data_IF_641947615835
#
_entry.id   IF_641947615835
#
_cell.length_a   1.000
_cell.length_b   1.000
_cell.length_c   1.000
_cell.angle_alpha   90.00
_cell.angle_beta   90.00
_cell.angle_gamma   90.00
#
_symmetry.space_group_name_H-M   'P 1'
#
loop_
_entity.id
_entity.type
_entity.pdbx_description
1 polymer ?
#
# COMPACT_ATOMS: atom_id res chain seq x y z
N UNK A 1 41.50 47.62 -0.81
CA UNK A 1 40.14 48.14 0.35
C UNK A 1 39.00 47.26 -0.01
N UNK A 2 38.20 47.22 1.14
CA UNK A 2 36.93 45.92 1.59
C UNK A 2 35.85 46.16 0.48
N UNK A 3 35.10 45.62 -0.26
CA UNK A 3 34.29 44.29 1.04
C UNK A 3 33.85 43.08 0.00
N UNK A 4 34.10 42.16 0.71
CA UNK A 4 32.89 41.48 0.67
C UNK A 4 31.24 41.65 1.06
N UNK A 5 30.62 41.06 0.29
CA UNK A 5 29.19 40.52 0.80
C UNK A 5 29.38 38.47 0.50
N UNK A 6 29.15 38.31 1.52
CA UNK A 6 28.88 36.57 1.31
C UNK A 6 27.12 36.83 0.74
N UNK A 7 27.06 35.61 0.14
CA UNK A 7 25.86 35.25 -0.58
C UNK A 7 25.72 33.57 -0.14
N UNK A 8 26.30 32.96 0.79
CA UNK A 8 26.10 31.71 1.56
C UNK A 8 24.73 30.85 1.10
N UNK A 9 25.12 29.82 1.02
CA UNK A 9 24.36 28.92 1.33
C UNK A 9 22.84 28.67 -0.17
N UNK A 10 23.55 27.80 -1.04
CA UNK A 10 22.67 26.40 -1.65
C UNK A 10 23.49 25.58 -1.89
N UNK A 11 24.14 25.31 -1.58
CA UNK A 11 25.33 24.02 -1.96
C UNK A 11 24.29 22.76 -0.91
N UNK A 12 23.28 22.33 -0.57
CA UNK A 12 22.75 21.99 0.63
C UNK A 12 21.72 21.08 -0.12
N UNK A 13 20.84 21.44 -0.97
CA UNK A 13 19.88 20.91 -2.15
C UNK A 13 20.01 20.29 -3.44
N UNK A 14 20.99 19.52 -3.48
CA UNK A 14 21.33 18.38 -4.50
C UNK A 14 21.74 17.27 -3.78
N UNK A 15 21.81 16.96 -2.31
CA UNK A 15 22.21 15.89 -1.95
C UNK A 15 20.89 14.95 -1.77
N UNK A 16 19.92 14.84 -2.11
CA UNK A 16 18.99 14.10 -1.46
C UNK A 16 17.96 13.43 -2.97
N UNK A 17 18.61 13.96 -4.17
CA UNK A 17 17.94 13.23 -5.33
C UNK A 17 18.78 12.14 -6.18
N UNK A 18 20.07 11.28 -5.49
CA UNK A 18 20.37 10.07 -5.89
C UNK A 18 20.71 9.06 -4.75
N UNK A 19 20.02 8.65 -4.15
CA UNK A 19 19.65 7.70 -3.00
C UNK A 19 18.29 6.56 -3.31
N UNK A 20 17.63 6.80 -4.25
CA UNK A 20 16.69 6.00 -5.24
C UNK A 20 17.62 5.16 -6.12
N UNK A 21 18.46 4.25 -5.14
CA UNK A 21 19.30 2.95 -5.71
C UNK A 21 18.48 2.04 -6.66
N UNK A 22 18.66 2.44 -8.02
CA UNK A 22 19.28 0.80 -9.00
C UNK A 22 20.16 0.15 -7.95
N UNK A 23 19.51 -1.05 -6.90
CA UNK A 23 20.02 -2.23 -6.39
C UNK A 23 19.24 -3.01 -4.98
N UNK A 24 19.07 -3.86 -5.26
CA UNK A 24 18.06 -4.63 -4.38
C UNK A 24 16.73 -5.03 -4.26
N UNK A 25 16.02 -5.41 -5.58
CA UNK A 25 15.42 -6.36 -5.01
C UNK A 25 14.74 -7.10 -3.68
N UNK A 26 16.17 -7.40 -3.63
CA UNK A 26 16.49 -7.96 -2.14
C UNK A 26 15.49 -7.45 -1.19
N UNK A 27 16.29 -6.25 -1.25
CA UNK A 27 15.70 -5.63 0.50
C UNK A 27 13.87 -5.62 0.08
N UNK A 28 13.61 -5.12 -0.87
CA UNK A 28 12.21 -5.43 -1.31
C UNK A 28 11.17 -6.64 -0.32
N UNK A 29 11.37 -7.75 -1.10
CA UNK A 29 10.74 -8.96 -0.85
C UNK A 29 10.64 -8.95 0.39
N UNK A 30 11.75 -8.36 1.51
CA UNK A 30 11.94 -8.75 2.70
C UNK A 30 11.36 -7.94 3.39
N UNK A 31 10.80 -6.87 2.95
CA UNK A 31 10.35 -6.01 3.14
C UNK A 31 8.19 -6.19 3.63
N UNK A 32 8.36 -6.54 2.52
CA UNK A 32 6.67 -7.81 2.03
C UNK A 32 7.05 -9.07 3.28
N UNK A 33 7.77 -9.90 2.98
CA UNK A 33 8.18 -11.18 3.98
C UNK A 33 7.57 -10.25 5.80
N UNK A 34 8.19 -9.35 6.03
CA UNK A 34 8.02 -8.73 7.08
C UNK A 34 6.53 -8.28 7.16
N UNK A 35 5.64 -7.52 6.44
CA UNK A 35 4.86 -7.43 6.67
C UNK A 35 3.84 -8.50 6.64
N UNK A 36 3.91 -9.75 6.08
CA UNK A 36 3.21 -10.72 6.20
C UNK A 36 3.24 -11.20 7.97
N UNK A 37 4.56 -10.95 8.40
CA UNK A 37 4.95 -11.43 9.45
C UNK A 37 4.07 -10.95 10.73
N UNK A 38 4.40 -9.87 10.33
CA UNK A 38 3.29 -8.18 11.17
C UNK A 38 2.06 -8.76 11.09
N UNK A 39 1.38 -9.15 9.87
CA UNK A 39 0.22 -9.29 10.29
C UNK A 39 -0.16 -10.21 10.79
N UNK A 40 0.38 -11.48 10.74
CA UNK A 40 -0.24 -12.27 11.50
C UNK A 40 -0.39 -12.70 12.84
N UNK A 41 0.38 -11.52 13.36
CA UNK A 41 0.55 -11.23 14.56
C UNK A 41 -0.46 -9.88 15.30
N UNK A 42 -1.16 -10.10 14.04
CA UNK A 42 -2.54 -8.99 14.66
C UNK A 42 -3.87 -9.52 15.05
N UNK A 43 -4.05 -9.78 16.29
CA UNK A 43 -4.89 -10.56 16.97
C UNK A 43 -6.24 -9.73 17.76
N UNK A 44 -5.93 -8.39 17.66
CA UNK A 44 -6.61 -7.03 18.54
C UNK A 44 -6.62 -5.80 17.83
N UNK A 45 -7.50 -5.02 18.07
CA UNK A 45 -7.56 -4.07 17.74
C UNK A 45 -8.22 -3.84 16.62
N UNK A 46 -8.63 -2.46 16.57
CA UNK A 46 -9.47 -2.10 14.95
C UNK A 46 -8.68 -2.11 13.76
N UNK A 47 -9.28 -2.26 12.58
CA UNK A 47 -8.97 -2.15 11.55
C UNK A 47 -9.74 -1.29 10.85
N UNK A 48 -9.37 -0.07 10.06
CA UNK A 48 -10.18 0.64 9.36
C UNK A 48 -9.87 0.51 7.79
N UNK A 49 -10.69 0.27 7.05
CA UNK A 49 -11.02 -0.24 5.46
C UNK A 49 -11.19 1.02 4.63
N UNK A 50 -10.67 1.96 4.14
CA UNK A 50 -10.99 2.96 3.24
C UNK A 50 -10.68 2.20 1.90
N UNK A 51 -11.97 2.14 1.17
CA UNK A 51 -12.21 2.01 -0.44
C UNK A 51 -12.64 3.18 -1.05
N UNK A 52 -11.74 3.84 -2.00
CA UNK A 52 -12.60 4.76 -3.08
C UNK A 52 -12.55 4.24 -4.44
N UNK A 53 -13.21 4.76 -5.12
CA UNK A 53 -13.30 4.45 -6.43
C UNK A 53 -13.39 6.16 -7.57
N UNK A 54 -12.54 6.94 -8.53
CA UNK A 54 -12.35 7.90 -9.06
C UNK A 54 -13.52 7.33 -10.00
N UNK A 55 -15.21 7.50 -9.95
CA UNK A 55 -15.95 7.66 -10.78
C UNK A 55 -16.59 8.86 -11.13
N UNK A 56 -16.74 9.69 -11.72
CA UNK A 56 -17.67 11.02 -11.98
C UNK A 56 -17.79 11.17 -11.10
N UNK A 57 -18.94 10.43 -10.18
CA UNK A 57 -19.05 10.83 -8.76
C UNK A 57 -18.54 10.02 -8.15
N UNK A 58 -17.99 10.51 -6.97
CA UNK A 58 -16.57 9.63 -6.24
C UNK A 58 -17.60 9.02 -5.48
N UNK A 59 -17.05 7.56 -5.68
CA UNK A 59 -18.00 6.67 -4.33
C UNK A 59 -16.45 5.66 -3.12
N UNK A 60 -16.99 6.55 -2.17
CA UNK A 60 -15.97 6.54 -0.93
C UNK A 60 -16.51 5.67 -0.22
N UNK A 61 -16.17 4.61 0.92
CA UNK A 61 -16.46 3.43 2.03
C UNK A 61 -15.73 3.35 2.83
N UNK A 62 -16.04 3.72 4.25
CA UNK A 62 -15.18 3.30 5.14
C UNK A 62 -15.63 2.70 5.74
N UNK A 63 -15.07 1.42 6.31
CA UNK A 63 -15.53 0.41 6.88
C UNK A 63 -14.46 0.08 8.49
N UNK A 64 -15.27 -0.21 9.41
CA UNK A 64 -13.97 -0.59 10.87
C UNK A 64 -14.43 -1.78 11.32
N UNK A 65 -13.50 -2.40 11.83
CA UNK A 65 -14.07 -4.15 12.03
C UNK A 65 -12.88 -4.19 12.98
N UNK A 66 -13.30 -5.12 13.90
CA UNK A 66 -12.20 -6.03 14.60
C UNK A 66 -11.17 -6.87 14.19
N UNK A 67 -10.23 -6.47 14.91
CA UNK A 67 -9.14 -7.68 14.14
C UNK A 67 -9.22 -9.16 14.42
N UNK A 68 -9.80 -9.14 15.06
CA UNK A 68 -10.20 -10.57 15.68
C UNK A 68 -11.12 -11.31 15.06
N UNK A 69 -11.97 -10.50 14.14
CA UNK A 69 -12.92 -10.92 13.14
C UNK A 69 -12.38 -11.41 11.76
N UNK A 70 -11.23 -10.53 11.56
CA UNK A 70 -10.34 -10.79 10.14
C UNK A 70 -9.23 -11.88 10.03
N UNK A 71 -9.33 -12.64 9.48
CA UNK A 71 -8.43 -13.65 9.55
C UNK A 71 -6.79 -13.36 8.55
N UNK A 72 -6.60 -12.11 9.15
CA UNK A 72 -4.91 -11.57 8.78
C UNK A 72 -3.67 -12.64 8.77
N UNK A 73 -3.71 -13.73 9.19
CA UNK A 73 -2.99 -14.53 9.61
C UNK A 73 -3.03 -15.54 8.60
N UNK A 74 -3.86 -16.08 8.14
CA UNK A 74 -4.61 -16.45 6.29
C UNK A 74 -3.93 -15.83 5.26
N UNK A 75 -3.61 -14.30 5.29
CA UNK A 75 -3.18 -13.66 4.38
C UNK A 75 -2.01 -14.03 3.78
N UNK A 76 -1.68 -15.10 2.86
CA UNK A 76 -0.02 -14.88 2.40
C UNK A 76 0.14 -13.92 1.33
N UNK A 77 0.71 -12.90 1.57
CA UNK A 77 0.96 -11.61 1.11
C UNK A 77 2.41 -12.05 -0.07
N UNK A 78 3.30 -12.92 0.11
CA UNK A 78 4.31 -13.63 -0.49
C UNK A 78 3.96 -14.23 -1.56
N UNK A 79 2.37 -14.86 -1.45
CA UNK A 79 1.88 -15.57 -2.60
C UNK A 79 1.27 -15.16 -3.36
N UNK A 80 0.82 -13.75 -3.15
CA UNK A 80 -0.46 -12.96 -3.59
C UNK A 80 0.24 -12.14 -4.49
N UNK A 81 1.99 -11.48 -4.44
CA UNK A 81 3.12 -10.50 -4.62
C UNK A 81 3.66 -10.85 -5.49
N UNK A 82 4.24 -10.57 -6.67
CA UNK A 82 5.34 -10.35 -7.47
C UNK A 82 6.18 -9.09 -7.73
N UNK A 83 7.39 -8.78 -8.67
CA UNK A 83 7.87 -7.62 -8.63
C UNK A 83 7.97 -6.68 -7.68
N UNK A 84 8.38 -6.98 -6.26
CA UNK A 84 8.04 -6.30 -5.19
C UNK A 84 9.85 -5.47 -5.46
N UNK A 85 9.36 -3.44 -4.98
CA UNK A 85 9.80 -2.51 -5.35
C UNK A 85 10.23 -2.00 -4.30
N UNK A 86 11.24 -0.95 -3.44
CA UNK A 86 10.89 0.15 -2.66
C UNK A 86 10.54 1.17 -3.14
N UNK A 87 9.70 1.54 -2.30
CA UNK A 87 8.91 3.47 -2.93
C UNK A 87 9.02 3.75 -1.32
N UNK A 88 9.14 5.43 -1.86
CA UNK A 88 9.28 6.61 -0.93
C UNK A 88 7.98 6.76 -0.77
N UNK A 89 7.55 6.71 0.58
CA UNK A 89 5.81 7.08 1.13
C UNK A 89 6.39 8.15 2.71
N UNK A 90 5.52 8.34 3.60
CA UNK A 90 5.44 9.20 4.51
C UNK A 90 6.60 8.51 5.66
N UNK A 91 6.70 9.84 6.09
CA UNK A 91 8.30 10.41 6.43
C UNK A 91 7.83 9.05 7.56
N UNK A 92 9.11 8.68 8.22
CA UNK A 92 9.58 7.16 9.46
C UNK A 92 8.60 6.52 8.90
N UNK A 93 8.37 5.73 7.76
CA UNK A 93 7.73 4.22 7.21
C UNK A 93 8.79 3.46 5.99
N UNK A 94 8.88 2.39 6.39
CA UNK A 94 9.42 1.87 5.25
C UNK A 94 8.62 1.15 4.23
N UNK A 95 8.41 1.10 2.92
CA UNK A 95 7.50 0.68 2.31
C UNK A 95 8.05 0.18 0.51
N UNK A 96 6.57 -1.20 0.88
CA UNK A 96 7.57 -1.77 -0.41
C UNK A 96 6.06 -1.84 -1.42
N UNK A 97 6.40 -1.65 -2.77
CA UNK A 97 5.36 -2.19 -3.75
C UNK A 97 5.39 -2.84 -4.50
N UNK A 98 4.32 -3.86 -4.80
CA UNK A 98 4.61 -5.14 -5.21
C UNK A 98 3.15 -5.32 -6.35
N UNK A 99 3.59 -5.59 -7.55
CA UNK A 99 2.43 -6.14 -8.29
C UNK A 99 1.59 -7.38 -7.54
N UNK A 100 0.06 -7.46 -7.97
CA UNK A 100 -0.84 -8.63 -6.69
C UNK A 100 -1.28 -9.42 -7.92
N UNK A 101 -1.41 -10.69 -7.63
CA UNK A 101 -2.55 -12.12 -8.25
C UNK A 101 -3.81 -11.32 -8.02
N UNK A 102 -4.79 -10.34 -8.71
CA UNK A 102 -5.97 -9.92 -7.93
C UNK A 102 -7.14 -11.25 -7.78
N UNK A 103 -7.12 -12.33 -8.75
CA UNK A 103 -8.01 -12.83 -8.39
C UNK A 103 -7.40 -13.58 -7.06
N UNK A 104 -6.45 -14.09 -6.73
CA UNK A 104 -5.87 -14.72 -5.40
C UNK A 104 -6.28 -13.90 -4.27
N UNK A 105 -5.85 -12.59 -4.42
CA UNK A 105 -6.27 -11.50 -3.25
C UNK A 105 -7.37 -11.23 -3.08
N UNK A 106 -8.41 -11.09 -3.80
CA UNK A 106 -10.15 -11.30 -3.97
C UNK A 106 -9.91 -12.37 -3.53
N UNK A 107 -10.05 -13.04 -3.90
CA UNK A 107 -10.24 -14.76 -3.15
C UNK A 107 -10.06 -14.73 -1.56
N UNK A 108 -8.44 -14.10 -1.40
CA UNK A 108 -8.02 -14.22 0.36
C UNK A 108 -8.87 -13.12 0.98
N UNK A 109 -9.43 -11.97 0.31
CA UNK A 109 -9.29 -10.72 1.12
C UNK A 109 -11.05 -10.16 1.12
N UNK A 110 -11.78 -11.94 0.12
CA UNK A 110 -13.65 -11.61 -0.19
C UNK A 110 -13.98 -11.81 1.66
N UNK A 111 -13.68 -11.72 2.42
CA UNK A 111 -14.60 -12.00 3.90
C UNK A 111 -14.19 -11.14 4.38
N UNK A 112 -13.46 -10.00 3.78
CA UNK A 112 -12.94 -8.62 4.23
C UNK A 112 -13.39 -7.20 3.65
N UNK A 113 -13.56 -7.41 2.34
CA UNK A 113 -14.20 -6.33 1.65
C UNK A 113 -15.62 -6.27 1.66
N UNK A 114 -16.06 -5.18 1.59
CA UNK A 114 -17.48 -4.70 2.12
C UNK A 114 -18.37 -4.86 0.59
N UNK A 115 -19.37 -5.55 0.24
CA UNK A 115 -20.00 -5.39 -0.49
C UNK A 115 -19.38 -4.35 -2.05
N UNK A 116 -18.33 -4.46 -2.53
CA UNK A 116 -18.23 -3.07 -3.27
C UNK A 116 -18.77 -3.49 -4.83
N UNK A 117 -19.66 -2.29 -5.27
CA UNK A 117 -20.12 -2.53 -6.69
C UNK A 117 -18.90 -2.86 -7.77
N UNK A 118 -18.22 -3.43 -8.00
CA UNK A 118 -17.49 -3.58 -8.53
C UNK A 118 -17.34 -5.35 -8.91
N UNK A 119 -17.30 -5.82 -10.20
CA UNK A 119 -16.95 -7.10 -10.69
C UNK A 119 -15.97 -7.19 -10.30
N UNK A 120 -15.18 -8.61 -9.51
CA UNK A 120 -13.72 -8.90 -8.85
C UNK A 120 -13.33 -9.12 -10.74
N UNK A 121 -13.69 -9.88 -11.65
CA UNK A 121 -13.41 -10.04 -12.80
C UNK A 121 -13.15 -8.85 -14.19
N UNK A 122 -13.48 -7.87 -13.78
CA UNK A 122 -13.35 -6.43 -14.19
C UNK A 122 -11.91 -5.87 -13.52
N UNK A 123 -11.06 -6.40 -12.74
CA UNK A 123 -9.57 -5.56 -11.94
C UNK A 123 -8.75 -6.40 -12.62
N UNK A 124 -7.77 -5.55 -13.50
CA UNK A 124 -6.90 -6.42 -14.49
C UNK A 124 -5.51 -6.35 -14.02
N UNK A 125 -4.82 -4.88 -13.58
CA UNK A 125 -3.88 -4.66 -13.46
C UNK A 125 -4.09 -3.95 -12.02
N UNK A 126 -3.51 -4.83 -10.36
CA UNK A 126 -3.59 -3.65 -9.24
C UNK A 126 -2.00 -4.23 -8.72
N UNK A 127 -1.47 -2.74 -7.39
CA UNK A 127 -0.70 -3.27 -7.04
C UNK A 127 -0.64 -2.98 -5.51
N UNK A 128 0.02 -3.70 -4.75
CA UNK A 128 -0.26 -3.50 -3.20
C UNK A 128 0.89 -3.06 -2.69
N UNK A 129 1.04 -1.85 -1.67
CA UNK A 129 1.94 -1.39 -1.14
C UNK A 129 1.78 -1.75 0.38
N UNK A 130 2.92 -2.12 0.94
CA UNK A 130 3.16 -2.22 2.59
C UNK A 130 3.62 -0.90 2.98
N UNK A 131 2.93 -0.67 3.87
CA UNK A 131 3.69 0.06 4.76
C UNK A 131 4.25 -0.20 6.21
N UNK A 132 5.70 -0.10 6.64
CA UNK A 132 5.99 -1.08 8.33
C UNK A 132 6.25 0.45 8.62
N UNK A 133 6.37 0.70 10.41
CA UNK A 133 7.33 1.39 11.15
C UNK A 133 7.96 0.68 12.05
N UNK A 134 9.03 0.72 12.61
CA UNK A 134 10.04 0.10 13.17
C UNK A 134 10.10 -1.54 13.06
N UNK A 135 9.48 -2.21 11.80
CA UNK A 135 9.03 -3.05 10.93
C UNK A 135 7.85 -4.05 11.36
N UNK A 136 7.05 -3.22 11.73
CA UNK A 136 5.43 -3.32 12.07
C UNK A 136 4.84 -2.48 11.19
N UNK A 137 3.82 -3.36 10.45
CA UNK A 137 2.61 -2.98 9.95
C UNK A 137 2.01 -1.80 9.84
N UNK A 138 1.75 -1.08 9.49
CA UNK A 138 0.83 0.15 9.52
C UNK A 138 -0.47 0.61 8.61
N UNK A 139 0.03 0.34 7.55
CA UNK A 139 -0.87 0.17 6.45
C UNK A 139 -0.67 -1.00 5.49
N UNK A 140 -1.96 -1.35 4.76
CA UNK A 140 -1.53 -1.99 3.55
C UNK A 140 -2.61 -1.44 2.45
N UNK A 141 -1.70 -0.79 0.82
CA UNK A 141 -2.38 0.07 0.33
C UNK A 141 -2.75 -0.76 -1.23
N UNK A 142 -3.89 -1.14 -1.29
CA UNK A 142 -3.97 -1.89 -2.96
C UNK A 142 -5.01 -0.27 -3.63
N UNK A 143 -3.81 -0.59 -5.09
CA UNK A 143 -4.28 0.04 -6.27
C UNK A 143 -4.37 -0.36 -7.64
N UNK A 144 -5.35 -0.27 -8.09
CA UNK A 144 -5.54 -0.59 -9.71
C UNK A 144 -6.73 -0.33 -10.47
N UNK A 145 -7.24 -0.74 -11.23
CA UNK A 145 -8.19 -0.16 -12.18
C UNK A 145 -8.98 -1.19 -12.24
N UNK A 146 -10.26 -0.84 -12.45
CA UNK A 146 -11.60 -1.51 -12.76
C UNK A 146 -12.53 -1.17 -13.80
N UNK A 147 -12.46 -2.40 -15.03
CA UNK A 147 -13.24 -2.15 -16.45
C UNK A 147 -14.69 -1.92 -15.79
N UNK A 148 -15.13 -0.43 -15.52
CA UNK A 148 -16.61 -0.44 -15.50
C UNK A 148 -17.38 0.03 -16.53
N UNK A 149 -17.45 -0.90 -17.91
CA UNK A 149 -17.93 -1.01 -19.22
C UNK A 149 -17.60 0.27 -19.92
N UNK A 150 -17.97 -0.30 -21.15
CA UNK A 150 -17.87 0.93 -22.59
C UNK A 150 -17.85 2.38 -22.13
N UNK A 151 -18.92 2.86 -21.46
CA UNK A 151 -19.37 4.34 -21.26
C UNK A 151 -18.40 5.14 -20.44
N UNK A 152 -17.49 4.09 -19.31
CA UNK A 152 -16.80 4.69 -17.85
C UNK A 152 -15.02 4.53 -18.12
N UNK A 153 -14.94 3.15 -19.65
CA UNK A 153 -13.64 3.05 -18.92
C UNK A 153 -13.13 2.74 -17.47
N UNK A 154 -11.90 2.07 -17.77
CA UNK A 154 -10.85 2.37 -16.86
C UNK A 154 -10.83 2.85 -15.76
N UNK A 155 -11.59 2.88 -14.50
CA UNK A 155 -11.69 3.58 -13.14
C UNK A 155 -10.69 2.87 -12.26
N UNK A 156 -9.47 3.79 -11.84
CA UNK A 156 -9.13 3.43 -10.93
C UNK A 156 -9.89 3.54 -9.30
N UNK A 157 -8.83 2.89 -8.78
CA UNK A 157 -9.59 2.42 -7.18
C UNK A 157 -8.75 2.44 -6.24
N UNK A 158 -8.69 2.56 -5.64
CA UNK A 158 -7.58 2.64 -3.95
C UNK A 158 -8.61 1.86 -2.71
N UNK A 159 -7.77 0.78 -2.22
CA UNK A 159 -8.08 0.55 -0.85
C UNK A 159 -7.52 0.42 0.04
N UNK A 160 -7.40 1.24 1.34
CA UNK A 160 -6.24 1.52 2.31
C UNK A 160 -6.99 0.57 3.41
N UNK A 161 -6.36 -0.25 4.07
CA UNK A 161 -6.28 -1.24 5.20
C UNK A 161 -5.23 -0.03 6.30
N UNK A 162 -5.73 0.63 7.19
CA UNK A 162 -5.24 0.99 8.34
C UNK A 162 -5.33 0.07 9.38
N UNK A 163 -3.92 -0.27 9.86
CA UNK A 163 -3.46 -1.60 10.93
C UNK A 163 -3.51 -0.79 12.18
N UNK A 164 -4.04 -1.67 13.40
CA UNK A 164 -3.87 -1.14 14.56
C UNK A 164 -2.21 -0.93 15.26
N UNK A 165 -2.53 -0.01 15.81
CA UNK A 165 -1.04 0.78 16.03
C UNK A 165 -0.24 -0.50 17.13
N UNK A 166 0.93 -0.59 17.01
CA UNK A 166 1.29 -1.38 17.78
C UNK A 166 1.59 -0.78 19.10
N UNK A 167 1.29 -1.71 20.41
CA UNK A 167 1.33 -0.99 21.49
C UNK A 167 3.10 -1.77 22.07
#
# INVERSE_FOLDING_TARGET
MSSARAAGSSAALAAVLVAAGCGSSGNARALVAQAQRGLARIHSGTITVHASADTPVPLGRTVTLQASEIPLRRVDLLALTSHARRVSCEPGLECAKADIDVKRALRAFRPLLPPLPVDPKSVHDATIQVALAGGKPRYLRLTGKVDAGFLLGDVPFTVVLDLPRPG
#
